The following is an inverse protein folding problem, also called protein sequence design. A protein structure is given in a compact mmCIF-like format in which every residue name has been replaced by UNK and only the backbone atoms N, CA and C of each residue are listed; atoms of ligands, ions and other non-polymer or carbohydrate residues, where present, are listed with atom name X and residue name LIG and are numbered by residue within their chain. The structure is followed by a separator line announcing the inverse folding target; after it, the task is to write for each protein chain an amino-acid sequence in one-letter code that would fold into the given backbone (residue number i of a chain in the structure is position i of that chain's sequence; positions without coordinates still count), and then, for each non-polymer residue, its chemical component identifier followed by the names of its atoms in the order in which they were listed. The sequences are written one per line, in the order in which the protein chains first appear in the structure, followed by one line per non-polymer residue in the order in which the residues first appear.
data_IF_658831392850
#
_entry.id   IF_658831392850
#
_cell.length_a   1.000
_cell.length_b   1.000
_cell.length_c   1.000
_cell.angle_alpha   90.00
_cell.angle_beta   90.00
_cell.angle_gamma   90.00
#
_symmetry.space_group_name_H-M   'P 1'
#
loop_
_entity.id
_entity.type
_entity.pdbx_description
1 polymer ?
2 branched ?
3 non-polymer ?
4 non-polymer ?
5 non-polymer ?
6 water ?
#
# COMPACT_ATOMS: atom_id res chain seq x y z
N UNK A 23 -11.20 -20.91 18.30
CA UNK A 23 -11.54 -19.51 17.94
C UNK A 23 -10.33 -18.76 17.38
N UNK A 24 -9.30 -19.56 17.10
CA UNK A 24 -7.90 -19.26 16.87
C UNK A 24 -7.61 -19.49 15.39
N UNK A 25 -8.43 -20.35 14.76
CA UNK A 25 -8.04 -20.99 13.54
C UNK A 25 -8.58 -20.22 12.35
N UNK A 26 -7.66 -20.08 11.40
CA UNK A 26 -7.92 -19.53 10.12
C UNK A 26 -8.14 -20.67 9.14
N UNK A 27 -8.76 -20.42 7.98
CA UNK A 27 -8.95 -21.43 6.95
C UNK A 27 -7.61 -22.03 6.53
N UNK A 28 -7.61 -23.33 6.22
CA UNK A 28 -6.37 -23.99 5.86
C UNK A 28 -5.76 -23.41 4.58
N UNK A 29 -6.56 -22.79 3.71
CA UNK A 29 -6.11 -22.18 2.47
C UNK A 29 -5.85 -20.66 2.61
N UNK A 30 -5.82 -20.18 3.84
CA UNK A 30 -5.64 -18.75 4.10
C UNK A 30 -4.24 -18.36 3.59
N UNK A 31 -4.17 -17.17 3.01
CA UNK A 31 -2.89 -16.61 2.57
C UNK A 31 -2.22 -15.92 3.75
N UNK A 32 -0.97 -16.32 4.03
CA UNK A 32 -0.17 -15.76 5.09
C UNK A 32 1.11 -15.22 4.46
N UNK A 33 1.32 -13.91 4.61
CA UNK A 33 2.43 -13.30 3.89
C UNK A 33 3.00 -12.12 4.65
N UNK A 34 4.07 -11.55 4.07
CA UNK A 34 4.53 -10.24 4.42
C UNK A 34 4.68 -9.43 3.14
N UNK A 35 4.66 -8.10 3.28
CA UNK A 35 4.59 -7.19 2.16
C UNK A 35 5.75 -6.22 2.17
N UNK A 36 6.14 -5.83 0.96
CA UNK A 36 7.10 -4.77 0.67
C UNK A 36 6.66 -4.00 -0.58
N UNK A 37 7.40 -2.92 -0.88
CA UNK A 37 7.26 -2.10 -2.09
C UNK A 37 8.66 -1.91 -2.68
N UNK A 38 8.75 -1.85 -4.00
CA UNK A 38 10.04 -1.87 -4.69
C UNK A 38 10.98 -0.75 -4.25
N UNK A 39 10.52 0.49 -4.26
CA UNK A 39 11.42 1.61 -3.96
C UNK A 39 11.91 1.51 -2.51
N UNK A 40 11.09 0.92 -1.65
CA UNK A 40 11.40 0.87 -0.23
C UNK A 40 12.54 -0.08 0.04
N UNK A 41 12.75 -1.09 -0.82
CA UNK A 41 13.67 -2.17 -0.47
C UNK A 41 14.78 -2.39 -1.52
N UNK A 42 14.52 -2.12 -2.81
CA UNK A 42 15.34 -2.73 -3.86
C UNK A 42 16.76 -2.15 -3.98
N UNK A 43 16.90 -0.84 -3.86
CA UNK A 43 18.13 -0.18 -4.27
C UNK A 43 18.44 -0.40 -5.74
N UNK A 44 19.74 -0.49 -6.08
CA UNK A 44 20.15 -0.70 -7.48
C UNK A 44 19.38 0.24 -8.43
N UNK A 45 19.38 1.53 -8.12
CA UNK A 45 18.40 2.45 -8.70
C UNK A 45 18.74 2.80 -10.13
N UNK A 46 20.01 2.70 -10.52
CA UNK A 46 20.39 2.93 -11.90
C UNK A 46 20.84 1.65 -12.60
N UNK A 47 20.68 0.50 -11.97
CA UNK A 47 21.18 -0.74 -12.53
C UNK A 47 20.22 -1.38 -13.55
N UNK A 48 20.80 -2.09 -14.52
CA UNK A 48 20.06 -2.95 -15.43
C UNK A 48 18.92 -2.18 -16.10
N UNK A 49 19.23 -0.94 -16.50
CA UNK A 49 18.35 -0.16 -17.36
C UNK A 49 17.28 0.63 -16.61
N UNK A 50 17.25 0.55 -15.27
CA UNK A 50 16.19 1.24 -14.53
C UNK A 50 16.24 2.73 -14.80
N UNK A 51 15.08 3.32 -15.04
CA UNK A 51 14.98 4.76 -15.21
C UNK A 51 14.82 5.51 -13.90
N UNK A 52 14.67 6.83 -13.95
CA UNK A 52 14.48 7.66 -12.78
C UNK A 52 13.00 7.71 -12.43
N UNK A 53 12.66 7.49 -11.15
CA UNK A 53 11.30 7.59 -10.67
C UNK A 53 11.13 8.91 -9.89
N UNK A 54 9.88 9.33 -9.69
CA UNK A 54 9.58 10.49 -8.88
C UNK A 54 10.23 10.40 -7.51
N UNK A 55 10.35 9.19 -6.96
CA UNK A 55 10.90 9.03 -5.63
C UNK A 55 12.41 9.18 -5.64
N UNK A 56 13.04 8.85 -6.76
CA UNK A 56 14.47 9.19 -6.91
C UNK A 56 14.62 10.70 -6.88
N UNK A 57 13.82 11.40 -7.68
CA UNK A 57 13.89 12.86 -7.70
C UNK A 57 13.60 13.46 -6.32
N UNK A 58 12.55 12.95 -5.68
CA UNK A 58 12.10 13.50 -4.41
C UNK A 58 13.08 13.22 -3.26
N UNK A 59 13.55 11.99 -3.16
CA UNK A 59 14.50 11.58 -2.14
C UNK A 59 15.76 12.42 -2.23
N UNK A 60 16.18 12.70 -3.48
CA UNK A 60 17.40 13.45 -3.76
C UNK A 60 17.17 14.95 -3.66
N UNK A 61 15.99 15.42 -3.25
CA UNK A 61 15.72 16.84 -3.07
C UNK A 61 15.94 17.18 -1.59
N UNK A 62 16.91 18.06 -1.27
CA UNK A 62 17.20 18.38 0.12
C UNK A 62 15.97 18.74 0.94
N UNK A 63 15.89 18.08 2.08
CA UNK A 63 14.89 18.36 3.08
C UNK A 63 13.60 17.56 2.96
N UNK A 64 13.40 16.83 1.84
CA UNK A 64 12.16 16.08 1.70
C UNK A 64 12.10 14.84 2.59
N UNK A 65 13.23 14.21 2.91
CA UNK A 65 13.24 12.99 3.72
C UNK A 65 13.82 13.38 5.09
N UNK A 66 13.21 12.88 6.15
CA UNK A 66 13.52 13.31 7.51
C UNK A 66 14.99 13.19 7.85
N UNK A 67 15.66 12.16 7.34
CA UNK A 67 16.97 11.78 7.86
C UNK A 67 18.02 11.75 6.78
N UNK A 68 17.72 12.41 5.65
CA UNK A 68 18.71 12.54 4.59
C UNK A 68 18.95 11.29 3.75
N UNK A 69 18.18 10.23 3.98
CA UNK A 69 18.38 8.99 3.28
C UNK A 69 17.59 8.99 1.97
N UNK A 70 17.96 8.00 1.14
CA UNK A 70 17.31 7.77 -0.14
C UNK A 70 17.07 6.29 -0.28
N UNK A 71 16.39 5.92 -1.36
CA UNK A 71 16.22 4.55 -1.78
C UNK A 71 17.37 4.04 -2.62
N UNK A 72 18.51 4.76 -2.66
CA UNK A 72 19.58 4.34 -3.55
C UNK A 72 20.09 2.92 -3.29
N UNK A 73 20.22 2.57 -2.01
CA UNK A 73 20.58 1.23 -1.63
C UNK A 73 19.42 0.51 -0.95
N UNK A 74 18.79 1.16 0.03
CA UNK A 74 17.71 0.61 0.81
C UNK A 74 18.14 -0.71 1.43
N UNK A 75 17.43 -1.80 1.15
CA UNK A 75 17.75 -3.12 1.65
C UNK A 75 18.57 -3.91 0.65
N UNK A 76 18.88 -3.31 -0.51
CA UNK A 76 19.59 -3.95 -1.60
C UNK A 76 18.88 -5.23 -2.04
N UNK A 77 17.52 -5.20 -2.01
CA UNK A 77 16.78 -6.40 -2.36
C UNK A 77 16.80 -6.74 -3.86
N UNK A 78 17.15 -5.81 -4.73
CA UNK A 78 17.31 -6.13 -6.13
C UNK A 78 18.36 -7.25 -6.28
N UNK A 79 19.41 -7.17 -5.46
CA UNK A 79 20.42 -8.19 -5.43
C UNK A 79 20.16 -9.26 -4.37
N UNK A 80 19.45 -8.93 -3.30
CA UNK A 80 19.37 -9.78 -2.13
C UNK A 80 17.99 -10.37 -1.92
N UNK A 81 17.16 -10.41 -2.99
CA UNK A 81 15.82 -10.96 -2.84
C UNK A 81 15.85 -12.41 -2.37
N UNK A 82 16.92 -13.16 -2.67
CA UNK A 82 16.97 -14.55 -2.24
C UNK A 82 17.07 -14.63 -0.72
N UNK A 83 17.76 -13.66 -0.11
CA UNK A 83 17.81 -13.56 1.33
C UNK A 83 16.41 -13.29 1.85
N UNK A 84 15.67 -12.44 1.14
CA UNK A 84 14.30 -12.12 1.54
C UNK A 84 13.43 -13.37 1.49
N UNK A 85 13.58 -14.18 0.44
CA UNK A 85 12.89 -15.46 0.30
C UNK A 85 13.27 -16.38 1.48
N UNK A 86 14.54 -16.37 1.84
CA UNK A 86 14.97 -17.15 3.01
C UNK A 86 14.24 -16.74 4.29
N UNK A 87 14.04 -15.45 4.48
CA UNK A 87 13.28 -14.93 5.63
C UNK A 87 11.83 -15.44 5.56
N UNK A 88 11.17 -15.26 4.39
CA UNK A 88 9.78 -15.66 4.26
C UNK A 88 9.61 -17.14 4.54
N UNK A 89 10.58 -17.94 4.08
CA UNK A 89 10.55 -19.36 4.35
C UNK A 89 10.73 -19.64 5.84
N UNK A 90 11.66 -18.95 6.47
CA UNK A 90 11.89 -19.12 7.90
C UNK A 90 10.68 -18.77 8.73
N UNK A 91 9.88 -17.81 8.26
CA UNK A 91 8.68 -17.35 8.94
C UNK A 91 7.50 -18.28 8.67
N UNK A 92 7.67 -19.26 7.76
CA UNK A 92 6.64 -20.20 7.41
C UNK A 92 5.46 -19.54 6.69
N UNK A 93 5.75 -18.46 5.97
CA UNK A 93 4.76 -17.79 5.16
C UNK A 93 4.42 -18.64 3.92
N UNK A 94 3.28 -18.38 3.28
CA UNK A 94 2.94 -19.06 2.04
C UNK A 94 2.68 -18.07 0.92
N UNK A 95 3.11 -16.80 1.09
CA UNK A 95 2.88 -15.79 0.08
C UNK A 95 3.82 -14.62 0.36
N UNK A 96 4.08 -13.85 -0.68
CA UNK A 96 4.81 -12.60 -0.57
C UNK A 96 4.18 -11.56 -1.46
N UNK A 97 3.87 -10.44 -0.82
CA UNK A 97 3.35 -9.30 -1.54
C UNK A 97 4.49 -8.33 -1.77
N UNK A 98 4.71 -8.00 -3.04
CA UNK A 98 5.77 -7.09 -3.44
C UNK A 98 5.32 -6.31 -4.67
N UNK A 99 6.06 -5.28 -5.00
CA UNK A 99 5.71 -4.45 -6.14
C UNK A 99 6.78 -4.60 -7.23
N UNK A 100 6.32 -4.41 -8.47
CA UNK A 100 7.18 -4.31 -9.64
C UNK A 100 7.42 -2.82 -9.91
N UNK A 101 8.70 -2.43 -10.09
CA UNK A 101 9.06 -1.04 -10.34
C UNK A 101 8.85 -0.70 -11.81
N UNK A 102 7.81 0.11 -12.10
CA UNK A 102 7.56 0.59 -13.46
C UNK A 102 8.84 1.13 -14.09
N UNK A 103 9.70 1.86 -13.35
CA UNK A 103 10.97 2.35 -13.93
C UNK A 103 11.90 1.25 -14.45
N UNK A 104 11.79 0.02 -13.95
CA UNK A 104 12.60 -1.06 -14.46
C UNK A 104 11.98 -1.70 -15.71
N UNK A 105 10.69 -1.50 -15.95
CA UNK A 105 9.98 -2.21 -17.02
C UNK A 105 9.83 -1.30 -18.23
N UNK A 106 9.42 -0.06 -17.99
CA UNK A 106 9.34 0.96 -19.05
C UNK A 106 10.05 2.20 -18.54
N UNK A 107 11.39 2.28 -18.68
CA UNK A 107 12.14 3.33 -18.00
C UNK A 107 11.73 4.77 -18.27
N UNK A 108 11.13 5.02 -19.45
CA UNK A 108 10.70 6.37 -19.78
C UNK A 108 9.22 6.56 -19.45
N UNK A 109 8.58 5.57 -18.85
CA UNK A 109 7.15 5.64 -18.52
C UNK A 109 6.26 5.27 -19.68
N UNK A 110 6.49 5.98 -20.78
CA UNK A 110 5.89 5.74 -22.08
C UNK A 110 7.04 5.63 -23.06
N UNK A 111 7.29 4.42 -23.48
CA UNK A 111 8.45 4.21 -24.33
C UNK A 111 8.76 2.72 -24.36
N UNK A 112 9.97 2.37 -24.84
CA UNK A 112 10.32 0.97 -24.99
C UNK A 112 10.34 0.21 -23.68
N UNK A 113 10.09 -1.07 -23.81
CA UNK A 113 10.25 -1.97 -22.68
C UNK A 113 11.74 -2.20 -22.42
N UNK A 114 12.05 -2.52 -21.17
CA UNK A 114 13.37 -2.91 -20.70
C UNK A 114 13.32 -4.39 -20.33
N UNK A 115 13.78 -5.24 -21.24
CA UNK A 115 13.57 -6.67 -21.04
C UNK A 115 14.38 -7.15 -19.81
N UNK A 116 15.50 -6.49 -19.53
CA UNK A 116 16.25 -6.89 -18.33
C UNK A 116 15.46 -6.79 -17.03
N UNK A 117 14.60 -5.76 -16.95
CA UNK A 117 13.72 -5.59 -15.78
C UNK A 117 12.73 -6.75 -15.71
N UNK A 118 12.04 -7.05 -16.83
CA UNK A 118 11.10 -8.14 -16.83
C UNK A 118 11.77 -9.46 -16.50
N UNK A 119 12.97 -9.70 -17.01
CA UNK A 119 13.68 -10.93 -16.76
C UNK A 119 14.02 -11.05 -15.28
N UNK A 120 14.38 -9.94 -14.66
CA UNK A 120 14.67 -9.94 -13.22
C UNK A 120 13.46 -10.43 -12.43
N UNK A 121 12.29 -9.86 -12.72
CA UNK A 121 11.11 -10.21 -11.93
C UNK A 121 10.59 -11.60 -12.32
N UNK A 122 10.89 -12.05 -13.54
CA UNK A 122 10.61 -13.44 -13.92
C UNK A 122 11.42 -14.41 -13.05
N UNK A 123 12.70 -14.08 -12.85
CA UNK A 123 13.50 -14.96 -12.02
C UNK A 123 13.01 -14.95 -10.57
N UNK A 124 12.72 -13.76 -10.06
CA UNK A 124 12.23 -13.61 -8.69
C UNK A 124 10.91 -14.40 -8.53
N UNK A 125 9.96 -14.29 -9.50
CA UNK A 125 8.73 -15.04 -9.41
C UNK A 125 9.01 -16.54 -9.35
N UNK A 126 9.97 -17.01 -10.16
CA UNK A 126 10.27 -18.43 -10.18
C UNK A 126 10.88 -18.85 -8.85
N UNK A 127 11.75 -18.00 -8.30
CA UNK A 127 12.35 -18.29 -6.98
C UNK A 127 11.28 -18.38 -5.90
N UNK A 128 10.27 -17.50 -5.95
CA UNK A 128 9.17 -17.54 -4.99
C UNK A 128 8.43 -18.85 -5.16
N UNK A 129 7.98 -19.15 -6.39
CA UNK A 129 7.20 -20.35 -6.63
C UNK A 129 7.99 -21.61 -6.26
N UNK A 130 9.29 -21.63 -6.53
CA UNK A 130 10.16 -22.73 -6.11
C UNK A 130 10.18 -22.93 -4.60
N UNK A 131 9.99 -21.87 -3.82
CA UNK A 131 9.98 -21.90 -2.36
C UNK A 131 8.59 -22.16 -1.75
N UNK A 132 7.58 -22.29 -2.59
CA UNK A 132 6.21 -22.47 -2.17
C UNK A 132 5.57 -21.19 -1.69
N UNK A 133 6.02 -20.04 -2.21
CA UNK A 133 5.49 -18.74 -1.84
C UNK A 133 4.69 -18.17 -3.02
N UNK A 134 3.40 -17.95 -2.83
CA UNK A 134 2.59 -17.36 -3.87
C UNK A 134 2.88 -15.87 -4.02
N UNK A 135 3.26 -15.41 -5.22
CA UNK A 135 3.48 -13.97 -5.46
C UNK A 135 2.15 -13.20 -5.57
N UNK A 136 2.03 -12.16 -4.76
CA UNK A 136 0.93 -11.22 -4.84
C UNK A 136 1.56 -9.93 -5.32
N UNK A 137 1.36 -9.61 -6.59
CA UNK A 137 2.15 -8.56 -7.19
C UNK A 137 1.34 -7.29 -7.26
N UNK A 138 1.95 -6.20 -6.80
CA UNK A 138 1.44 -4.85 -7.03
C UNK A 138 2.14 -4.23 -8.23
N UNK A 139 1.34 -3.67 -9.15
CA UNK A 139 1.96 -3.02 -10.29
C UNK A 139 2.45 -1.62 -9.96
N UNK A 140 1.69 -0.83 -9.19
CA UNK A 140 2.08 0.53 -8.91
C UNK A 140 2.10 0.78 -7.42
N UNK A 141 3.32 0.94 -6.89
CA UNK A 141 3.50 1.31 -5.49
C UNK A 141 4.36 2.57 -5.42
N UNK A 142 3.99 3.57 -6.23
CA UNK A 142 4.28 4.98 -6.04
C UNK A 142 5.47 5.47 -6.86
N UNK A 143 6.12 4.63 -7.65
CA UNK A 143 7.38 4.94 -8.31
C UNK A 143 7.12 5.32 -9.75
N UNK A 144 6.31 6.34 -9.95
CA UNK A 144 6.01 6.84 -11.30
C UNK A 144 7.30 7.23 -12.00
N UNK A 145 7.53 6.81 -13.26
CA UNK A 145 8.69 7.30 -13.99
C UNK A 145 8.71 8.82 -14.07
N UNK A 146 9.88 9.42 -13.79
CA UNK A 146 9.99 10.87 -13.80
C UNK A 146 9.60 11.48 -15.13
N UNK A 147 9.93 10.89 -16.30
CA UNK A 147 9.50 11.53 -17.55
C UNK A 147 7.99 11.76 -17.65
N UNK A 148 7.17 10.90 -17.03
CA UNK A 148 5.74 11.11 -17.04
C UNK A 148 5.39 12.28 -16.14
N UNK A 149 6.02 12.39 -14.95
CA UNK A 149 5.82 13.55 -14.11
C UNK A 149 6.22 14.86 -14.81
N UNK A 150 7.26 14.84 -15.65
CA UNK A 150 7.61 16.02 -16.45
C UNK A 150 6.45 16.47 -17.36
N UNK A 151 5.54 15.57 -17.70
CA UNK A 151 4.34 15.85 -18.49
C UNK A 151 3.07 15.76 -17.64
N UNK A 152 3.19 16.19 -16.37
CA UNK A 152 2.14 16.44 -15.40
C UNK A 152 1.82 15.21 -14.55
N UNK A 153 2.42 14.05 -14.87
CA UNK A 153 2.24 12.86 -14.06
C UNK A 153 0.78 12.44 -13.91
N UNK A 154 0.35 12.18 -12.69
CA UNK A 154 -1.05 11.81 -12.47
C UNK A 154 -2.01 12.96 -12.73
N UNK A 155 -1.50 14.17 -12.97
CA UNK A 155 -2.37 15.22 -13.46
C UNK A 155 -2.79 15.11 -14.91
N UNK A 156 -2.23 14.18 -15.68
CA UNK A 156 -2.56 13.99 -17.09
C UNK A 156 -3.30 12.66 -17.29
N UNK A 157 -4.40 12.67 -18.07
CA UNK A 157 -5.08 11.43 -18.47
C UNK A 157 -4.14 10.49 -19.20
N UNK A 158 -3.15 11.01 -19.93
CA UNK A 158 -2.26 10.18 -20.71
C UNK A 158 -1.44 9.27 -19.81
N UNK A 159 -1.28 9.64 -18.56
CA UNK A 159 -0.55 8.78 -17.63
C UNK A 159 -1.38 7.54 -17.30
N UNK A 160 -2.69 7.67 -17.17
CA UNK A 160 -3.56 6.51 -17.02
C UNK A 160 -3.46 5.57 -18.22
N UNK A 161 -3.43 6.10 -19.43
CA UNK A 161 -3.30 5.28 -20.63
C UNK A 161 -2.04 4.43 -20.56
N UNK A 162 -0.93 5.08 -20.26
CA UNK A 162 0.35 4.40 -20.36
C UNK A 162 0.59 3.52 -19.14
N UNK A 163 -0.09 3.80 -18.04
CA UNK A 163 -0.10 2.86 -16.92
C UNK A 163 -0.76 1.56 -17.35
N UNK A 164 -1.89 1.64 -18.08
CA UNK A 164 -2.56 0.43 -18.51
C UNK A 164 -1.67 -0.38 -19.49
N UNK A 165 -0.87 0.30 -20.30
CA UNK A 165 0.05 -0.33 -21.24
C UNK A 165 1.11 -1.09 -20.46
N UNK A 166 1.65 -0.42 -19.45
CA UNK A 166 2.63 -1.07 -18.56
C UNK A 166 2.04 -2.34 -17.94
N UNK A 167 0.80 -2.27 -17.46
CA UNK A 167 0.11 -3.40 -16.86
C UNK A 167 0.02 -4.57 -17.84
N UNK A 168 -0.36 -4.27 -19.08
CA UNK A 168 -0.41 -5.24 -20.16
C UNK A 168 0.94 -5.94 -20.33
N UNK A 169 2.01 -5.16 -20.44
CA UNK A 169 3.36 -5.64 -20.67
C UNK A 169 3.77 -6.65 -19.58
N UNK A 170 3.51 -6.28 -18.33
CA UNK A 170 3.94 -7.15 -17.24
C UNK A 170 3.11 -8.43 -17.18
N UNK A 171 1.76 -8.35 -17.33
CA UNK A 171 0.93 -9.53 -17.26
C UNK A 171 1.24 -10.49 -18.40
N UNK A 172 1.61 -9.96 -19.57
CA UNK A 172 1.94 -10.84 -20.68
C UNK A 172 3.13 -11.72 -20.36
N UNK A 173 4.05 -11.21 -19.56
CA UNK A 173 5.27 -11.95 -19.26
C UNK A 173 5.15 -12.80 -18.02
N UNK A 174 4.48 -12.33 -16.98
CA UNK A 174 4.43 -13.04 -15.72
C UNK A 174 3.08 -13.69 -15.40
N UNK A 175 2.04 -13.38 -16.18
CA UNK A 175 0.69 -13.84 -15.89
C UNK A 175 0.42 -15.33 -16.11
N UNK A 176 1.42 -16.04 -16.63
CA UNK A 176 1.34 -17.48 -16.69
C UNK A 176 1.64 -18.11 -15.35
N UNK A 177 2.23 -17.33 -14.43
CA UNK A 177 2.69 -17.80 -13.13
C UNK A 177 2.04 -17.07 -11.96
N UNK A 178 1.69 -15.80 -12.15
CA UNK A 178 1.10 -15.00 -11.10
C UNK A 178 -0.37 -14.88 -11.41
N UNK A 179 -1.20 -15.32 -10.47
CA UNK A 179 -2.65 -15.16 -10.63
C UNK A 179 -3.15 -13.89 -9.93
N UNK A 180 -2.51 -13.48 -8.85
CA UNK A 180 -3.07 -12.44 -7.98
C UNK A 180 -2.28 -11.16 -8.16
N UNK A 181 -2.99 -10.16 -8.71
CA UNK A 181 -2.44 -8.86 -9.06
C UNK A 181 -3.22 -7.75 -8.39
N UNK A 182 -2.52 -6.70 -7.99
CA UNK A 182 -3.15 -5.43 -7.69
C UNK A 182 -2.65 -4.37 -8.67
N UNK A 183 -3.55 -3.52 -9.15
CA UNK A 183 -3.19 -2.40 -10.00
C UNK A 183 -2.40 -1.39 -9.17
N UNK A 184 -3.10 -0.68 -8.29
CA UNK A 184 -2.53 0.39 -7.49
C UNK A 184 -2.48 -0.01 -6.03
N UNK A 185 -1.46 0.56 -5.36
CA UNK A 185 -1.40 0.58 -3.90
C UNK A 185 -1.71 2.00 -3.46
N UNK A 186 -2.82 2.15 -2.71
CA UNK A 186 -3.08 3.37 -1.95
C UNK A 186 -3.08 4.62 -2.83
N UNK A 187 -4.07 4.77 -3.72
CA UNK A 187 -4.17 5.99 -4.50
C UNK A 187 -4.38 7.25 -3.69
N UNK A 188 -5.00 7.14 -2.52
CA UNK A 188 -5.10 8.33 -1.65
C UNK A 188 -3.71 8.88 -1.35
N UNK A 189 -2.77 8.00 -1.00
CA UNK A 189 -1.43 8.52 -0.70
C UNK A 189 -0.83 9.18 -1.95
N UNK A 190 -0.85 8.49 -3.09
CA UNK A 190 -0.25 9.02 -4.31
C UNK A 190 -0.87 10.37 -4.64
N UNK A 191 -2.20 10.46 -4.57
CA UNK A 191 -2.88 11.70 -4.94
C UNK A 191 -2.75 12.78 -3.87
N UNK A 192 -3.16 12.46 -2.64
CA UNK A 192 -3.32 13.51 -1.66
C UNK A 192 -1.98 13.82 -0.99
N UNK A 193 -1.19 12.80 -0.64
CA UNK A 193 0.12 13.11 -0.09
C UNK A 193 1.10 13.59 -1.18
N UNK A 194 0.95 13.11 -2.43
CA UNK A 194 1.92 13.48 -3.47
C UNK A 194 1.60 14.80 -4.19
N UNK A 195 0.31 15.20 -4.27
CA UNK A 195 -0.05 16.35 -5.07
C UNK A 195 -0.80 17.43 -4.29
N UNK A 196 -1.39 17.12 -3.13
CA UNK A 196 -2.11 18.11 -2.33
C UNK A 196 -1.30 18.56 -1.13
N UNK A 197 -0.84 17.61 -0.30
CA UNK A 197 -0.10 17.97 0.89
C UNK A 197 1.41 18.06 0.69
N UNK A 198 1.91 17.53 -0.42
CA UNK A 198 3.31 17.68 -0.80
C UNK A 198 4.29 16.87 0.04
N UNK A 199 3.85 15.90 0.85
CA UNK A 199 4.80 15.22 1.72
C UNK A 199 5.41 13.98 1.06
N UNK A 200 4.78 13.49 -0.02
CA UNK A 200 5.26 12.37 -0.84
C UNK A 200 5.57 12.87 -2.24
N UNK A 201 6.38 12.09 -2.97
CA UNK A 201 6.65 12.46 -4.35
C UNK A 201 5.37 12.52 -5.18
N UNK A 202 5.23 13.46 -6.12
CA UNK A 202 6.27 14.40 -6.53
C UNK A 202 6.40 15.67 -5.71
N UNK A 203 5.52 15.88 -4.72
CA UNK A 203 5.68 16.97 -3.77
C UNK A 203 4.90 18.23 -4.14
N UNK A 204 3.82 18.10 -4.93
CA UNK A 204 2.96 19.25 -5.23
C UNK A 204 2.04 19.55 -4.05
N UNK A 205 1.54 20.80 -4.03
CA UNK A 205 0.71 21.28 -2.92
C UNK A 205 -0.50 22.04 -3.45
N UNK A 206 -1.40 21.37 -4.13
CA UNK A 206 -2.62 22.00 -4.61
C UNK A 206 -3.77 21.00 -4.58
N UNK A 207 -4.91 21.43 -4.00
CA UNK A 207 -6.03 20.52 -3.86
C UNK A 207 -6.56 20.08 -5.22
N UNK A 208 -6.67 21.00 -6.19
CA UNK A 208 -7.19 20.62 -7.49
C UNK A 208 -6.26 19.59 -8.15
N UNK A 209 -4.95 19.77 -8.02
CA UNK A 209 -4.01 18.80 -8.57
C UNK A 209 -4.19 17.43 -7.89
N UNK A 210 -4.39 17.43 -6.57
CA UNK A 210 -4.61 16.18 -5.86
C UNK A 210 -5.87 15.46 -6.32
N UNK A 211 -6.94 16.21 -6.48
CA UNK A 211 -8.19 15.61 -6.91
C UNK A 211 -8.14 15.11 -8.34
N UNK A 212 -7.46 15.86 -9.20
CA UNK A 212 -7.27 15.47 -10.58
C UNK A 212 -6.43 14.20 -10.63
N UNK A 213 -5.39 14.18 -9.80
CA UNK A 213 -4.56 13.00 -9.70
C UNK A 213 -5.38 11.80 -9.26
N UNK A 214 -6.27 11.99 -8.28
CA UNK A 214 -7.06 10.88 -7.76
C UNK A 214 -7.90 10.28 -8.89
N UNK A 215 -8.48 11.12 -9.74
CA UNK A 215 -9.30 10.66 -10.83
C UNK A 215 -8.48 9.88 -11.84
N UNK A 216 -7.30 10.39 -12.21
CA UNK A 216 -6.49 9.73 -13.21
C UNK A 216 -5.86 8.43 -12.69
N UNK A 217 -5.62 8.35 -11.39
CA UNK A 217 -5.20 7.10 -10.76
C UNK A 217 -6.32 6.08 -10.88
N UNK A 218 -7.55 6.46 -10.47
CA UNK A 218 -8.69 5.56 -10.59
C UNK A 218 -8.94 5.16 -12.03
N UNK A 219 -8.81 6.10 -12.98
CA UNK A 219 -8.97 5.80 -14.39
C UNK A 219 -7.88 4.85 -14.88
N UNK A 220 -6.64 5.07 -14.43
CA UNK A 220 -5.57 4.14 -14.72
C UNK A 220 -5.86 2.74 -14.24
N UNK A 221 -6.32 2.61 -12.99
CA UNK A 221 -6.78 1.36 -12.44
C UNK A 221 -7.79 0.70 -13.39
N UNK A 222 -8.87 1.41 -13.73
CA UNK A 222 -9.89 0.81 -14.59
C UNK A 222 -9.40 0.38 -15.96
N UNK A 223 -8.63 1.25 -16.60
CA UNK A 223 -8.07 0.91 -17.88
C UNK A 223 -7.14 -0.31 -17.75
N UNK A 224 -6.32 -0.35 -16.70
CA UNK A 224 -5.41 -1.45 -16.48
C UNK A 224 -6.12 -2.77 -16.26
N UNK A 225 -7.23 -2.79 -15.52
CA UNK A 225 -7.95 -4.03 -15.29
C UNK A 225 -8.34 -4.60 -16.65
N UNK A 226 -8.92 -3.76 -17.53
CA UNK A 226 -9.43 -4.23 -18.80
C UNK A 226 -8.24 -4.72 -19.65
N UNK A 227 -7.11 -3.98 -19.63
CA UNK A 227 -5.95 -4.33 -20.43
C UNK A 227 -5.36 -5.64 -19.91
N UNK A 228 -5.30 -5.80 -18.58
CA UNK A 228 -4.78 -7.03 -17.98
C UNK A 228 -5.62 -8.26 -18.33
N UNK A 229 -6.95 -8.13 -18.28
CA UNK A 229 -7.85 -9.23 -18.62
C UNK A 229 -7.67 -9.63 -20.08
N UNK A 230 -7.44 -8.66 -20.98
CA UNK A 230 -7.22 -8.92 -22.39
C UNK A 230 -5.85 -9.56 -22.65
N UNK A 231 -4.80 -9.16 -21.91
CA UNK A 231 -3.43 -9.59 -22.16
C UNK A 231 -3.13 -10.91 -21.46
N UNK A 232 -3.99 -11.32 -20.50
CA UNK A 232 -3.73 -12.41 -19.58
C UNK A 232 -3.60 -13.74 -20.31
N UNK A 233 -2.56 -14.56 -20.11
CA UNK A 233 -2.63 -15.91 -20.67
C UNK A 233 -3.44 -16.92 -19.87
N UNK A 234 -3.98 -16.53 -18.71
CA UNK A 234 -4.84 -17.42 -17.95
C UNK A 234 -5.76 -16.50 -17.12
N UNK A 235 -6.90 -16.97 -16.62
CA UNK A 235 -7.70 -16.17 -15.68
C UNK A 235 -6.88 -15.61 -14.53
N UNK A 236 -7.07 -14.32 -14.26
CA UNK A 236 -6.39 -13.62 -13.15
C UNK A 236 -7.36 -13.18 -12.06
N UNK A 237 -6.81 -12.97 -10.85
CA UNK A 237 -7.55 -12.41 -9.74
C UNK A 237 -6.99 -11.00 -9.54
N UNK A 238 -7.67 -10.00 -10.08
CA UNK A 238 -7.19 -8.62 -10.09
C UNK A 238 -7.93 -7.83 -9.03
N UNK A 239 -7.15 -7.11 -8.22
CA UNK A 239 -7.73 -6.19 -7.26
C UNK A 239 -7.01 -4.83 -7.27
N UNK A 240 -7.41 -4.04 -6.27
CA UNK A 240 -6.80 -2.76 -5.95
C UNK A 240 -6.62 -2.76 -4.44
N UNK A 241 -5.61 -2.03 -4.00
CA UNK A 241 -5.27 -1.97 -2.58
C UNK A 241 -5.51 -0.52 -2.11
N UNK A 242 -6.35 -0.36 -1.08
CA UNK A 242 -6.65 0.94 -0.49
C UNK A 242 -6.17 0.98 0.95
N UNK A 243 -5.57 2.11 1.35
CA UNK A 243 -5.45 2.43 2.78
C UNK A 243 -6.82 2.90 3.24
N UNK A 244 -7.32 2.36 4.33
CA UNK A 244 -8.57 2.82 4.92
C UNK A 244 -8.31 3.18 6.38
N UNK A 245 -8.89 4.31 6.81
CA UNK A 245 -8.75 4.79 8.16
C UNK A 245 -10.15 4.99 8.72
N UNK A 246 -10.62 4.07 9.58
CA UNK A 246 -11.95 4.25 10.18
C UNK A 246 -11.88 5.51 11.03
N UNK A 247 -12.97 6.26 10.97
CA UNK A 247 -12.99 7.60 11.54
C UNK A 247 -14.13 7.67 12.56
N UNK A 248 -13.82 8.29 13.70
CA UNK A 248 -14.78 8.37 14.79
C UNK A 248 -14.85 9.80 15.29
N UNK A 249 -16.06 10.36 15.49
CA UNK A 249 -16.15 11.72 16.02
C UNK A 249 -15.74 11.69 17.48
N UNK A 250 -14.93 12.68 17.92
CA UNK A 250 -14.45 12.73 19.29
C UNK A 250 -15.59 13.04 20.25
N UNK A 251 -16.67 13.64 19.72
CA UNK A 251 -17.90 13.87 20.48
C UNK A 251 -19.08 13.72 19.52
N UNK A 252 -20.29 13.78 20.06
CA UNK A 252 -21.45 13.59 19.21
C UNK A 252 -22.01 14.93 18.77
N UNK A 253 -21.25 16.01 18.96
CA UNK A 253 -21.64 17.32 18.53
C UNK A 253 -21.72 17.32 17.00
N UNK A 254 -22.68 18.04 16.39
CA UNK A 254 -22.74 18.18 14.93
C UNK A 254 -21.42 18.52 14.23
N UNK A 255 -20.66 19.43 14.83
CA UNK A 255 -19.41 19.87 14.24
C UNK A 255 -18.40 18.72 14.15
N UNK A 256 -18.34 17.91 15.20
CA UNK A 256 -17.36 16.82 15.24
C UNK A 256 -17.82 15.65 14.38
N UNK A 257 -19.13 15.36 14.39
CA UNK A 257 -19.64 14.32 13.53
C UNK A 257 -19.41 14.69 12.08
N UNK A 258 -19.62 15.95 11.71
CA UNK A 258 -19.42 16.38 10.33
C UNK A 258 -17.95 16.25 9.95
N UNK A 259 -17.08 16.59 10.90
CA UNK A 259 -15.65 16.49 10.66
C UNK A 259 -15.26 15.04 10.39
N UNK A 260 -15.78 14.14 11.23
CA UNK A 260 -15.53 12.72 11.00
C UNK A 260 -16.04 12.33 9.62
N UNK A 261 -17.23 12.78 9.23
CA UNK A 261 -17.75 12.46 7.90
C UNK A 261 -16.87 12.99 6.76
N UNK A 262 -16.38 14.23 6.86
CA UNK A 262 -15.54 14.79 5.81
C UNK A 262 -14.22 14.00 5.74
N UNK A 263 -13.60 13.67 6.89
CA UNK A 263 -12.36 12.91 6.81
C UNK A 263 -12.56 11.53 6.25
N UNK A 264 -13.66 10.88 6.65
CA UNK A 264 -14.02 9.59 6.10
C UNK A 264 -14.21 9.69 4.59
N UNK A 265 -14.81 10.78 4.09
CA UNK A 265 -14.97 10.97 2.65
C UNK A 265 -13.64 11.20 1.94
N UNK A 266 -12.75 11.95 2.61
CA UNK A 266 -11.48 12.39 2.06
C UNK A 266 -10.59 11.18 1.79
N UNK A 267 -10.55 10.26 2.76
CA UNK A 267 -9.64 9.10 2.70
C UNK A 267 -10.37 7.91 2.08
N UNK A 268 -11.60 7.60 2.54
CA UNK A 268 -12.14 6.28 2.28
C UNK A 268 -13.15 6.33 1.15
N UNK A 269 -14.24 7.10 1.32
CA UNK A 269 -15.35 6.99 0.40
C UNK A 269 -15.03 7.58 -0.96
N UNK A 270 -14.11 8.53 -1.00
CA UNK A 270 -13.69 9.10 -2.27
C UNK A 270 -13.24 8.04 -3.26
N UNK A 271 -12.58 6.98 -2.74
CA UNK A 271 -12.09 5.86 -3.53
C UNK A 271 -13.09 4.68 -3.55
N UNK A 272 -13.66 4.32 -2.42
CA UNK A 272 -14.54 3.14 -2.37
C UNK A 272 -15.78 3.35 -3.22
N UNK A 273 -16.38 4.54 -3.15
CA UNK A 273 -17.64 4.74 -3.85
C UNK A 273 -17.50 4.61 -5.35
N UNK A 274 -16.58 5.32 -6.04
CA UNK A 274 -16.49 5.15 -7.49
C UNK A 274 -16.09 3.74 -7.90
N UNK A 275 -15.23 3.09 -7.08
CA UNK A 275 -14.90 1.70 -7.34
C UNK A 275 -16.14 0.80 -7.28
N UNK A 276 -17.09 1.16 -6.41
CA UNK A 276 -18.29 0.37 -6.18
C UNK A 276 -19.39 0.71 -7.18
N UNK A 277 -19.12 1.57 -8.14
CA UNK A 277 -20.12 1.98 -9.13
C UNK A 277 -21.12 3.02 -8.61
N UNK A 278 -20.72 3.75 -7.55
CA UNK A 278 -21.61 4.70 -6.85
C UNK A 278 -21.25 6.13 -7.20
N UNK A 279 -20.37 6.34 -8.19
CA UNK A 279 -19.84 7.65 -8.50
C UNK A 279 -19.04 8.21 -7.33
N UNK A 280 -18.56 9.45 -7.45
CA UNK A 280 -17.90 10.12 -6.33
C UNK A 280 -18.94 10.50 -5.27
N UNK A 281 -18.61 10.45 -3.97
CA UNK A 281 -19.58 10.81 -2.94
C UNK A 281 -20.05 12.27 -3.07
N UNK A 282 -21.36 12.48 -3.11
CA UNK A 282 -21.84 13.82 -3.47
C UNK A 282 -21.52 14.84 -2.38
N UNK A 283 -21.46 14.43 -1.11
CA UNK A 283 -21.14 15.35 -0.02
C UNK A 283 -19.74 15.91 -0.25
N UNK A 284 -18.85 15.05 -0.73
CA UNK A 284 -17.48 15.50 -0.96
C UNK A 284 -17.40 16.30 -2.25
N UNK A 285 -18.17 15.95 -3.28
CA UNK A 285 -18.17 16.74 -4.49
C UNK A 285 -18.58 18.18 -4.17
N UNK A 286 -19.63 18.32 -3.37
CA UNK A 286 -20.17 19.64 -3.10
C UNK A 286 -19.17 20.44 -2.25
N UNK A 287 -18.48 19.73 -1.32
CA UNK A 287 -17.49 20.31 -0.44
C UNK A 287 -16.28 20.80 -1.24
N UNK A 288 -15.75 19.96 -2.13
CA UNK A 288 -14.64 20.34 -2.99
C UNK A 288 -15.01 21.39 -4.05
N UNK A 289 -16.27 21.45 -4.46
CA UNK A 289 -16.65 22.34 -5.53
C UNK A 289 -15.87 22.13 -6.82
N UNK A 290 -15.48 23.22 -7.48
CA UNK A 290 -14.94 23.13 -8.83
C UNK A 290 -13.56 22.51 -8.81
N UNK A 291 -13.00 22.33 -7.61
CA UNK A 291 -11.68 21.68 -7.50
C UNK A 291 -11.77 20.19 -7.85
N UNK A 292 -12.96 19.59 -7.68
CA UNK A 292 -13.15 18.19 -8.05
C UNK A 292 -13.12 18.04 -9.56
N UNK A 293 -12.70 16.87 -10.06
CA UNK A 293 -12.59 16.69 -11.51
C UNK A 293 -13.99 16.58 -12.08
N UNK A 294 -14.09 16.84 -13.39
CA UNK A 294 -15.34 16.68 -14.12
C UNK A 294 -15.45 15.23 -14.56
N UNK A 295 -15.99 14.41 -13.66
CA UNK A 295 -16.02 12.98 -13.89
C UNK A 295 -17.15 12.63 -14.86
N UNK A 296 -16.82 12.48 -16.14
CA UNK A 296 -17.86 12.12 -17.08
C UNK A 296 -18.27 10.66 -16.84
N UNK A 297 -19.49 10.26 -17.27
CA UNK A 297 -19.99 8.91 -17.00
C UNK A 297 -19.14 7.75 -17.51
N UNK A 298 -18.51 7.96 -18.68
CA UNK A 298 -17.69 6.96 -19.35
C UNK A 298 -16.49 6.59 -18.45
N UNK A 299 -15.91 7.59 -17.79
CA UNK A 299 -14.77 7.35 -16.91
C UNK A 299 -15.24 6.52 -15.71
N UNK A 300 -16.39 6.88 -15.15
CA UNK A 300 -16.83 6.25 -13.92
C UNK A 300 -17.16 4.80 -14.23
N UNK A 301 -17.68 4.53 -15.43
CA UNK A 301 -17.93 3.15 -15.84
C UNK A 301 -16.63 2.35 -15.87
N UNK A 302 -15.58 2.97 -16.38
CA UNK A 302 -14.27 2.31 -16.49
C UNK A 302 -13.67 2.06 -15.09
N UNK A 303 -13.84 3.03 -14.19
CA UNK A 303 -13.30 2.93 -12.83
C UNK A 303 -13.93 1.77 -12.08
N UNK A 304 -15.22 1.52 -12.37
CA UNK A 304 -16.01 0.57 -11.59
C UNK A 304 -15.95 -0.85 -12.15
N UNK A 305 -14.89 -1.19 -12.89
CA UNK A 305 -14.66 -2.58 -13.32
C UNK A 305 -14.74 -3.52 -12.11
N UNK A 306 -15.38 -4.71 -12.26
CA UNK A 306 -15.58 -5.61 -11.12
C UNK A 306 -14.21 -6.04 -10.64
N UNK A 307 -14.03 -6.05 -9.32
CA UNK A 307 -12.75 -6.49 -8.78
C UNK A 307 -12.89 -7.96 -8.40
N UNK A 308 -11.81 -8.71 -8.58
CA UNK A 308 -11.77 -10.06 -8.04
C UNK A 308 -11.53 -10.09 -6.55
N UNK A 309 -10.91 -9.03 -6.01
CA UNK A 309 -10.62 -8.91 -4.60
C UNK A 309 -10.30 -7.45 -4.30
N UNK A 310 -10.47 -7.07 -3.04
CA UNK A 310 -10.01 -5.77 -2.55
C UNK A 310 -9.03 -5.97 -1.41
N UNK A 311 -7.90 -5.22 -1.44
CA UNK A 311 -6.94 -5.24 -0.40
C UNK A 311 -7.09 -4.01 0.50
N UNK A 312 -6.93 -4.25 1.80
CA UNK A 312 -7.06 -3.22 2.80
C UNK A 312 -5.74 -3.07 3.51
N UNK A 313 -5.22 -1.84 3.50
CA UNK A 313 -4.05 -1.49 4.29
C UNK A 313 -4.54 -0.72 5.52
N UNK A 314 -4.26 -1.21 6.71
CA UNK A 314 -4.80 -0.69 7.98
C UNK A 314 -3.67 -0.48 8.97
N UNK A 315 -3.56 0.77 9.49
CA UNK A 315 -2.60 1.08 10.54
C UNK A 315 -3.26 1.71 11.77
N UNK A 316 -4.26 2.57 11.54
CA UNK A 316 -4.71 3.44 12.61
C UNK A 316 -6.15 3.87 12.34
N UNK A 317 -6.79 4.40 13.41
CA UNK A 317 -8.06 5.09 13.21
C UNK A 317 -7.80 6.60 13.20
N UNK A 318 -8.87 7.35 12.95
CA UNK A 318 -8.81 8.80 13.13
C UNK A 318 -9.96 9.15 14.08
N UNK A 319 -9.62 9.62 15.26
CA UNK A 319 -10.64 10.21 16.13
C UNK A 319 -10.67 11.73 15.93
N UNK A 320 -11.74 12.23 15.31
CA UNK A 320 -11.81 13.54 14.66
C UNK A 320 -12.55 14.59 15.51
N UNK A 321 -11.96 15.79 15.53
CA UNK A 321 -12.62 17.01 15.97
C UNK A 321 -12.59 17.98 14.81
N UNK A 322 -13.61 18.84 14.78
CA UNK A 322 -13.67 19.91 13.81
C UNK A 322 -12.44 20.81 13.90
N UNK A 323 -11.93 21.25 12.75
CA UNK A 323 -10.81 22.17 12.69
C UNK A 323 -11.06 23.17 11.58
N UNK A 324 -11.93 24.17 11.85
CA UNK A 324 -12.40 25.07 10.80
C UNK A 324 -11.27 25.82 10.13
N UNK A 325 -10.15 25.99 10.85
CA UNK A 325 -9.09 26.85 10.35
C UNK A 325 -8.04 26.04 9.60
N UNK A 326 -8.15 24.71 9.60
CA UNK A 326 -7.16 23.86 8.97
C UNK A 326 -7.48 23.70 7.48
N UNK A 327 -6.51 23.17 6.74
CA UNK A 327 -6.72 22.72 5.37
C UNK A 327 -7.86 21.70 5.34
N UNK A 328 -8.57 21.73 4.22
CA UNK A 328 -9.54 20.70 3.90
C UNK A 328 -8.90 19.32 4.16
N UNK A 329 -9.58 18.35 4.81
CA UNK A 329 -11.01 18.42 5.14
C UNK A 329 -11.42 18.97 6.51
N UNK A 330 -10.60 19.84 7.10
CA UNK A 330 -10.98 20.60 8.27
C UNK A 330 -11.32 19.65 9.43
N UNK A 331 -10.43 18.67 9.66
CA UNK A 331 -10.58 17.70 10.72
C UNK A 331 -9.24 17.53 11.39
N UNK A 332 -9.21 17.49 12.69
CA UNK A 332 -7.96 17.26 13.39
C UNK A 332 -8.07 16.01 14.25
N UNK A 333 -6.91 15.38 14.45
CA UNK A 333 -6.85 14.15 15.23
C UNK A 333 -6.89 14.54 16.70
N UNK A 334 -7.75 13.92 17.51
CA UNK A 334 -7.70 14.12 18.95
C UNK A 334 -7.20 12.84 19.60
N UNK A 335 -6.00 12.87 20.17
CA UNK A 335 -5.43 11.66 20.72
C UNK A 335 -6.23 11.31 21.96
N UNK A 336 -6.31 10.01 22.21
CA UNK A 336 -7.13 9.43 23.26
C UNK A 336 -6.18 8.89 24.31
N UNK A 337 -6.22 9.39 25.57
CA UNK A 337 -5.25 8.98 26.60
C UNK A 337 -5.30 7.48 26.91
N UNK A 338 -6.47 6.89 26.65
CA UNK A 338 -6.76 5.48 26.96
C UNK A 338 -6.12 4.51 25.97
N UNK A 339 -5.57 4.99 24.85
CA UNK A 339 -4.96 4.11 23.86
C UNK A 339 -3.47 4.34 23.87
N UNK A 340 -2.67 3.26 23.87
CA UNK A 340 -1.23 3.39 23.70
C UNK A 340 -0.81 3.71 22.26
N UNK A 341 0.41 4.22 22.11
CA UNK A 341 0.98 4.62 20.85
C UNK A 341 2.17 3.73 20.57
N UNK A 342 2.51 3.55 19.28
CA UNK A 342 3.81 3.03 18.86
C UNK A 342 4.81 4.16 18.70
N UNK A 343 5.84 3.97 17.84
CA UNK A 343 6.80 5.02 17.57
C UNK A 343 6.14 6.16 16.80
N UNK A 344 5.06 5.88 16.08
CA UNK A 344 4.48 6.89 15.20
C UNK A 344 2.96 6.91 15.17
N UNK A 345 2.23 5.97 15.81
CA UNK A 345 0.79 5.95 15.73
C UNK A 345 0.13 5.47 17.03
N UNK A 346 -1.14 5.79 17.13
CA UNK A 346 -2.03 5.23 18.13
C UNK A 346 -2.37 3.81 17.72
N UNK A 347 -2.42 2.87 18.70
CA UNK A 347 -2.81 1.49 18.46
C UNK A 347 -4.31 1.33 18.74
N UNK A 348 -5.06 0.87 17.73
CA UNK A 348 -6.48 0.69 17.87
C UNK A 348 -6.96 -0.52 17.06
N UNK A 349 -6.77 -1.74 17.62
CA UNK A 349 -7.04 -2.95 16.84
C UNK A 349 -8.48 -3.07 16.41
N UNK A 350 -9.38 -2.59 17.27
CA UNK A 350 -10.79 -2.64 16.97
C UNK A 350 -11.19 -1.85 15.74
N UNK A 351 -10.36 -0.90 15.30
CA UNK A 351 -10.64 -0.19 14.05
C UNK A 351 -10.63 -1.10 12.82
N UNK A 352 -9.82 -2.16 12.88
CA UNK A 352 -9.74 -3.16 11.83
C UNK A 352 -11.05 -3.95 11.78
N UNK A 353 -11.56 -4.32 12.96
CA UNK A 353 -12.85 -4.97 12.98
C UNK A 353 -13.89 -4.05 12.38
N UNK A 354 -13.92 -2.78 12.80
CA UNK A 354 -14.99 -1.90 12.34
C UNK A 354 -14.92 -1.74 10.84
N UNK A 355 -13.69 -1.49 10.32
CA UNK A 355 -13.61 -1.21 8.90
C UNK A 355 -13.99 -2.44 8.06
N UNK A 356 -13.61 -3.64 8.48
CA UNK A 356 -13.99 -4.85 7.78
C UNK A 356 -15.51 -5.05 7.82
N UNK A 357 -16.13 -4.78 8.99
CA UNK A 357 -17.58 -4.97 9.11
C UNK A 357 -18.25 -3.96 8.18
N UNK A 358 -17.69 -2.74 8.08
CA UNK A 358 -18.24 -1.79 7.15
C UNK A 358 -18.14 -2.26 5.70
N UNK A 359 -16.94 -2.73 5.31
CA UNK A 359 -16.83 -3.25 3.96
C UNK A 359 -17.79 -4.40 3.70
N UNK A 360 -17.85 -5.33 4.66
CA UNK A 360 -18.71 -6.49 4.55
C UNK A 360 -20.16 -6.04 4.34
N UNK A 361 -20.65 -5.15 5.19
CA UNK A 361 -22.07 -4.82 5.15
C UNK A 361 -22.41 -3.70 4.17
N UNK A 362 -21.52 -2.71 3.95
CA UNK A 362 -21.89 -1.46 3.28
C UNK A 362 -21.41 -1.41 1.83
N UNK A 363 -20.43 -2.27 1.47
CA UNK A 363 -19.89 -2.28 0.12
C UNK A 363 -19.93 -3.69 -0.48
N UNK A 364 -19.83 -3.82 -1.82
CA UNK A 364 -19.92 -5.11 -2.50
C UNK A 364 -18.63 -5.92 -2.63
N UNK A 365 -17.49 -5.32 -2.34
CA UNK A 365 -16.24 -6.00 -2.68
C UNK A 365 -16.05 -7.26 -1.85
N UNK A 366 -15.59 -8.30 -2.53
CA UNK A 366 -15.24 -9.55 -1.87
C UNK A 366 -14.60 -10.46 -2.90
N UNK A 367 -13.69 -11.34 -2.49
CA UNK A 367 -13.17 -11.40 -1.13
C UNK A 367 -12.20 -10.26 -0.79
N UNK A 368 -11.86 -10.20 0.47
CA UNK A 368 -10.95 -9.18 0.97
C UNK A 368 -9.67 -9.82 1.44
N UNK A 369 -8.59 -9.04 1.30
CA UNK A 369 -7.30 -9.38 1.89
C UNK A 369 -6.84 -8.21 2.73
N UNK A 370 -6.13 -8.47 3.83
CA UNK A 370 -5.41 -7.42 4.53
C UNK A 370 -4.03 -7.42 3.89
N UNK A 371 -3.74 -6.39 3.06
CA UNK A 371 -2.52 -6.39 2.27
C UNK A 371 -1.37 -5.68 2.98
N UNK A 372 -1.61 -4.91 4.04
CA UNK A 372 -0.60 -4.32 4.89
C UNK A 372 -1.21 -4.06 6.27
N UNK A 373 -0.49 -4.47 7.30
CA UNK A 373 -0.88 -4.17 8.68
C UNK A 373 0.37 -4.42 9.50
N UNK A 374 0.79 -3.45 10.28
CA UNK A 374 1.99 -3.55 11.10
C UNK A 374 2.27 -2.23 11.83
N UNK A 375 3.37 -2.19 12.48
CA UNK A 375 3.71 -1.04 13.30
C UNK A 375 5.22 -0.81 13.40
N UNK A 376 5.51 0.45 13.78
CA UNK A 376 6.85 0.93 13.91
C UNK A 376 7.21 1.10 15.38
N UNK A 377 8.40 0.70 15.70
CA UNK A 377 8.94 0.80 17.05
C UNK A 377 10.37 1.27 16.99
N UNK A 378 10.88 1.63 18.17
CA UNK A 378 12.28 1.98 18.27
C UNK A 378 13.06 0.68 18.46
N UNK A 379 13.09 -0.18 17.43
CA UNK A 379 13.70 -1.49 17.53
C UNK A 379 15.20 -1.39 17.68
N UNK A 380 15.75 -2.21 18.57
CA UNK A 380 17.16 -2.27 18.78
C UNK A 380 17.55 -3.73 18.96
N UNK A 381 18.74 -4.05 18.47
CA UNK A 381 19.34 -5.33 18.74
C UNK A 381 19.77 -5.36 20.20
N UNK A 382 19.24 -6.38 20.89
CA UNK A 382 19.53 -6.52 22.31
C UNK A 382 20.86 -7.24 22.53
N UNK A 383 21.23 -7.29 23.81
CA UNK A 383 22.50 -7.89 24.21
C UNK A 383 22.62 -9.33 23.71
N UNK A 384 21.49 -10.05 23.67
CA UNK A 384 21.46 -11.44 23.26
C UNK A 384 21.46 -11.56 21.74
N UNK A 385 21.23 -10.45 21.04
CA UNK A 385 21.24 -10.50 19.57
C UNK A 385 19.86 -10.50 18.93
N UNK A 386 18.81 -10.74 19.72
CA UNK A 386 17.46 -10.66 19.20
C UNK A 386 16.94 -9.24 19.27
N UNK A 387 15.72 -9.07 18.76
CA UNK A 387 14.99 -7.84 18.86
C UNK A 387 13.72 -8.13 19.61
N UNK A 388 13.61 -7.60 20.84
CA UNK A 388 12.47 -7.88 21.70
C UNK A 388 11.35 -6.87 21.51
N UNK A 389 10.60 -7.03 20.42
CA UNK A 389 9.54 -6.13 20.01
C UNK A 389 8.18 -6.62 20.50
N UNK A 390 8.02 -6.72 21.84
CA UNK A 390 6.76 -7.22 22.33
C UNK A 390 5.54 -6.43 21.93
N UNK A 391 5.68 -5.09 21.82
CA UNK A 391 4.49 -4.33 21.46
C UNK A 391 4.03 -4.69 20.05
N UNK A 392 4.98 -5.00 19.17
CA UNK A 392 4.64 -5.44 17.82
C UNK A 392 4.04 -6.85 17.82
N UNK A 393 4.56 -7.76 18.61
CA UNK A 393 3.91 -9.04 18.82
C UNK A 393 2.46 -8.85 19.27
N UNK A 394 2.26 -8.04 20.31
CA UNK A 394 0.92 -7.72 20.80
C UNK A 394 0.07 -7.05 19.73
N UNK A 395 0.69 -6.18 18.88
CA UNK A 395 -0.03 -5.57 17.78
C UNK A 395 -0.62 -6.62 16.84
N UNK A 396 0.23 -7.58 16.42
CA UNK A 396 -0.23 -8.66 15.56
C UNK A 396 -1.27 -9.53 16.26
N UNK A 397 -0.99 -9.95 17.50
CA UNK A 397 -1.94 -10.78 18.24
C UNK A 397 -3.32 -10.11 18.31
N UNK A 398 -3.32 -8.78 18.58
CA UNK A 398 -4.59 -8.12 18.77
C UNK A 398 -5.32 -7.91 17.45
N UNK A 399 -4.57 -7.63 16.38
CA UNK A 399 -5.22 -7.40 15.12
C UNK A 399 -5.77 -8.72 14.55
N UNK A 400 -4.99 -9.80 14.70
CA UNK A 400 -5.41 -11.12 14.24
C UNK A 400 -6.62 -11.58 15.04
N UNK A 401 -6.72 -11.17 16.29
CA UNK A 401 -7.93 -11.46 17.06
C UNK A 401 -9.15 -10.78 16.45
N UNK A 402 -9.00 -9.51 16.05
CA UNK A 402 -10.07 -8.80 15.39
C UNK A 402 -10.40 -9.43 14.04
N UNK A 403 -9.39 -9.99 13.32
CA UNK A 403 -9.69 -10.67 12.08
C UNK A 403 -10.51 -11.94 12.35
N UNK A 404 -10.23 -12.66 13.44
CA UNK A 404 -11.02 -13.84 13.82
C UNK A 404 -12.47 -13.40 14.07
N UNK A 405 -12.64 -12.26 14.75
CA UNK A 405 -13.98 -11.74 15.03
C UNK A 405 -14.72 -11.40 13.75
N UNK A 406 -14.00 -10.75 12.81
CA UNK A 406 -14.56 -10.40 11.52
C UNK A 406 -14.94 -11.63 10.68
N UNK A 407 -14.08 -12.65 10.68
CA UNK A 407 -14.42 -13.89 9.99
C UNK A 407 -15.69 -14.49 10.62
N UNK A 408 -15.79 -14.42 11.95
CA UNK A 408 -16.93 -14.98 12.68
C UNK A 408 -18.20 -14.26 12.24
N UNK A 409 -18.10 -12.96 11.94
CA UNK A 409 -19.23 -12.17 11.50
C UNK A 409 -19.58 -12.37 10.03
N UNK A 410 -18.79 -13.16 9.30
CA UNK A 410 -19.10 -13.49 7.93
C UNK A 410 -18.23 -12.73 6.92
N UNK A 411 -17.23 -11.97 7.41
CA UNK A 411 -16.42 -11.19 6.46
C UNK A 411 -15.60 -12.18 5.63
N UNK A 412 -15.62 -12.06 4.29
CA UNK A 412 -14.91 -12.96 3.39
C UNK A 412 -13.44 -12.62 3.25
N UNK A 413 -12.74 -12.78 4.34
CA UNK A 413 -11.31 -12.50 4.41
C UNK A 413 -10.54 -13.75 3.98
N UNK A 414 -9.57 -13.58 3.06
CA UNK A 414 -8.85 -14.70 2.48
C UNK A 414 -7.34 -14.63 2.74
N UNK A 415 -6.85 -13.55 3.33
CA UNK A 415 -5.43 -13.55 3.65
C UNK A 415 -4.98 -12.33 4.45
N UNK A 416 -3.75 -12.41 4.91
CA UNK A 416 -3.18 -11.40 5.77
C UNK A 416 -1.71 -11.24 5.42
N UNK A 417 -1.30 -10.00 5.15
CA UNK A 417 0.11 -9.72 4.96
C UNK A 417 0.60 -8.71 5.97
N UNK A 418 1.60 -9.10 6.74
CA UNK A 418 2.25 -8.23 7.68
C UNK A 418 3.06 -7.17 6.94
N UNK A 419 2.89 -5.95 7.37
CA UNK A 419 3.81 -4.87 7.00
C UNK A 419 4.85 -4.76 8.06
N UNK A 420 6.13 -4.82 7.76
CA UNK A 420 6.70 -5.17 6.46
C UNK A 420 7.57 -6.41 6.69
N UNK A 421 8.01 -7.06 5.61
CA UNK A 421 8.94 -8.15 5.77
C UNK A 421 10.17 -7.64 6.50
N UNK A 422 10.68 -6.47 6.13
CA UNK A 422 11.89 -6.00 6.78
C UNK A 422 11.87 -4.49 6.85
N UNK A 423 12.69 -3.99 7.78
CA UNK A 423 12.85 -2.56 7.92
C UNK A 423 13.29 -2.00 6.57
N UNK A 424 12.73 -0.85 6.22
CA UNK A 424 12.92 -0.34 4.86
C UNK A 424 12.96 1.18 4.82
N UNK A 425 13.05 1.71 3.60
CA UNK A 425 12.93 3.15 3.39
C UNK A 425 11.46 3.54 3.45
N UNK A 426 11.00 4.09 4.58
CA UNK A 426 9.60 4.46 4.80
C UNK A 426 9.33 5.89 4.32
N UNK A 427 9.54 6.09 3.02
CA UNK A 427 9.07 7.29 2.34
C UNK A 427 9.65 8.53 3.00
N UNK A 428 8.82 9.50 3.39
CA UNK A 428 9.32 10.77 3.93
C UNK A 428 10.03 10.56 5.26
N UNK A 429 9.87 9.41 5.92
CA UNK A 429 10.55 9.16 7.19
C UNK A 429 11.92 8.52 6.97
N UNK A 430 12.20 8.08 5.75
CA UNK A 430 13.51 7.53 5.48
C UNK A 430 13.70 6.17 6.11
N UNK A 431 14.95 5.87 6.43
CA UNK A 431 15.29 4.61 7.07
C UNK A 431 15.02 4.67 8.58
N UNK A 432 14.61 5.80 9.13
CA UNK A 432 14.55 5.94 10.59
C UNK A 432 13.22 5.48 11.19
N UNK A 433 12.34 4.84 10.43
CA UNK A 433 11.10 4.39 11.00
C UNK A 433 10.93 2.91 10.64
N UNK A 434 11.17 2.02 11.62
CA UNK A 434 11.32 0.58 11.42
C UNK A 434 10.00 -0.15 11.61
N UNK A 435 9.46 -0.69 10.50
CA UNK A 435 8.21 -1.41 10.51
C UNK A 435 8.40 -2.91 10.25
N UNK A 436 9.62 -3.38 10.11
CA UNK A 436 9.88 -4.78 9.78
C UNK A 436 9.46 -5.78 10.86
N UNK A 437 9.12 -6.99 10.40
CA UNK A 437 9.13 -8.16 11.29
C UNK A 437 10.53 -8.77 11.33
N UNK A 438 11.41 -8.33 10.43
CA UNK A 438 12.83 -8.57 10.42
C UNK A 438 13.55 -7.23 10.49
N UNK A 439 14.61 -7.18 11.28
CA UNK A 439 15.44 -6.01 11.43
C UNK A 439 16.42 -5.95 10.27
N UNK A 440 16.60 -4.76 9.68
CA UNK A 440 17.58 -4.58 8.64
C UNK A 440 18.72 -3.68 9.15
N UNK A 441 19.94 -4.22 9.14
CA UNK A 441 21.12 -3.40 9.36
C UNK A 441 21.41 -2.65 8.07
N UNK A 442 21.12 -1.35 7.99
CA UNK A 442 21.30 -0.64 6.72
C UNK A 442 22.74 -0.43 6.31
N UNK A 443 23.70 -0.64 7.22
CA UNK A 443 25.10 -0.49 6.86
C UNK A 443 25.66 -1.78 6.28
N UNK A 444 25.32 -2.92 6.89
CA UNK A 444 25.85 -4.19 6.46
C UNK A 444 24.89 -5.00 5.58
N UNK A 445 23.63 -4.59 5.65
CA UNK A 445 22.50 -5.22 4.94
C UNK A 445 22.13 -6.58 5.50
N UNK A 446 22.65 -6.94 6.67
CA UNK A 446 22.17 -8.12 7.35
C UNK A 446 20.72 -7.95 7.81
N UNK A 447 19.96 -9.04 7.75
CA UNK A 447 18.61 -9.11 8.26
C UNK A 447 18.56 -10.11 9.40
N UNK A 448 17.78 -9.78 10.43
CA UNK A 448 17.56 -10.65 11.59
C UNK A 448 16.10 -10.65 11.94
N UNK A 449 15.49 -11.83 12.17
CA UNK A 449 14.10 -11.93 12.49
C UNK A 449 13.90 -11.38 13.91
N UNK A 450 12.90 -10.53 14.05
CA UNK A 450 12.52 -9.98 15.35
C UNK A 450 11.64 -10.98 16.08
N UNK A 451 11.43 -10.76 17.39
CA UNK A 451 10.58 -11.69 18.12
C UNK A 451 9.17 -11.78 17.58
N UNK A 452 8.62 -10.68 17.09
CA UNK A 452 7.30 -10.69 16.52
C UNK A 452 7.27 -11.61 15.30
N UNK A 453 8.36 -11.64 14.54
CA UNK A 453 8.43 -12.52 13.39
C UNK A 453 8.33 -13.99 13.83
N UNK A 454 9.08 -14.35 14.89
CA UNK A 454 9.03 -15.72 15.36
C UNK A 454 7.65 -16.03 15.94
N UNK A 455 6.97 -15.02 16.51
CA UNK A 455 5.62 -15.25 17.00
C UNK A 455 4.71 -15.57 15.82
N UNK A 456 4.81 -14.79 14.73
CA UNK A 456 3.99 -15.03 13.57
C UNK A 456 4.29 -16.43 13.00
N UNK A 457 5.57 -16.82 12.95
CA UNK A 457 5.95 -18.13 12.45
C UNK A 457 5.16 -19.20 13.20
N UNK A 458 5.20 -19.08 14.54
CA UNK A 458 4.63 -20.15 15.35
C UNK A 458 3.11 -20.13 15.33
N UNK A 459 2.53 -18.93 15.23
CA UNK A 459 1.08 -18.81 15.14
C UNK A 459 0.61 -19.44 13.84
N UNK A 460 1.27 -19.10 12.72
CA UNK A 460 0.90 -19.64 11.43
C UNK A 460 1.10 -21.15 11.41
N UNK A 461 2.16 -21.65 12.02
CA UNK A 461 2.42 -23.08 12.03
C UNK A 461 1.38 -23.83 12.88
N UNK A 462 0.85 -23.21 13.93
CA UNK A 462 -0.26 -23.78 14.68
C UNK A 462 -1.49 -24.04 13.80
N UNK A 463 -1.53 -23.41 12.61
CA UNK A 463 -2.59 -23.64 11.63
C UNK A 463 -2.24 -24.87 10.79
X LIG B 1 -0.85 5.88 6.58
X LIG B 1 -2.18 5.45 5.89
X LIG B 1 -3.39 6.08 6.59
X LIG B 1 -3.16 7.62 6.73
X LIG B 1 -4.27 8.38 7.46
X LIG B 1 -0.80 7.40 6.81
X LIG B 1 0.30 7.70 7.57
X LIG B 1 0.27 5.62 5.58
X LIG B 1 -2.30 4.01 5.92
X LIG B 1 -4.61 5.77 5.88
X LIG B 1 -1.98 7.77 7.52
X LIG B 1 -4.71 7.65 8.63
X LIG B 2 0.91 3.77 4.38
X LIG B 2 1.91 2.59 4.26
X LIG B 2 3.30 3.01 4.80
X LIG B 2 3.17 3.56 6.21
X LIG B 2 4.47 3.95 6.85
X LIG B 2 1.00 4.44 5.75
X LIG B 2 -0.41 3.24 4.20
X LIG B 2 2.01 2.15 2.89
X LIG B 2 4.16 1.84 4.81
X LIG B 2 2.35 4.74 6.14
X LIG B 2 5.41 4.56 5.90
X LIG C 1 -19.80 -4.35 -8.35
X LIG C 1 -19.18 -3.25 -9.20
X LIG C 1 -20.20 -2.61 -10.16
X LIG C 1 -21.47 -2.27 -9.43
X LIG C 1 -22.55 -1.84 -10.38
X LIG C 1 -21.12 -3.94 -7.73
X LIG C 1 -21.80 -5.02 -7.21
X LIG C 1 -18.88 -4.74 -7.34
X LIG C 1 -18.06 -3.80 -9.93
X LIG C 1 -19.74 -1.37 -10.75
X LIG C 1 -21.98 -3.43 -8.74
X LIG C 1 -23.67 -1.42 -9.62
X LIG C 2 -17.05 -6.12 -6.66
X LIG C 2 -16.52 -7.50 -6.43
X LIG C 2 -17.60 -8.36 -5.76
X LIG C 2 -18.92 -8.34 -6.55
X LIG C 2 -20.03 -9.07 -5.82
X LIG C 2 -18.40 -6.16 -7.42
X LIG C 2 -16.13 -5.29 -7.38
X LIG C 2 -15.35 -7.48 -5.59
X LIG C 2 -17.13 -9.69 -5.68
X LIG C 2 -19.40 -6.96 -6.74
X LIG C 2 -21.22 -9.07 -6.62
X LIG D 1 -19.69 8.38 12.21
X LIG D 1 -18.61 7.30 12.36
X LIG D 1 -18.23 6.72 10.99
X LIG D 1 -17.82 7.81 9.99
X LIG D 1 -17.12 5.74 11.02
X LIG D 1 -17.23 4.63 12.03
X LIG D 1 -16.10 3.60 11.94
X LIG D 1 -16.33 2.52 10.53
X LIG D 1 -15.10 1.65 10.60
X LIG D 1 -17.60 1.84 10.74
X LIG D 1 -16.35 3.38 9.37
X LIG D 1 -18.84 8.95 9.89
X LIG D 1 -19.23 9.48 11.27
X LIG E 1 4.54 3.97 23.14
X LIG F 1 -23.78 -6.25 -5.12
X LIG F 1 -23.66 -5.03 -5.37
X LIG F 1 -23.39 -7.16 -5.88
X LIG F 1 -24.52 -6.65 -3.85
X LIG F 1 -23.89 -7.85 -3.14
X LIG F 1 -23.24 -7.65 -2.10
X LIG F 1 -24.00 -8.97 -3.69
X LIG G 1 19.65 -9.57 -11.25
X LIG G 1 20.62 -9.82 -12.00
X LIG G 1 18.46 -9.73 -11.59
X LIG G 1 19.96 -9.08 -9.83
X LIG G 1 20.61 -10.19 -9.02
X LIG G 1 20.24 -11.36 -9.25
X LIG G 1 21.55 -9.87 -8.23
#
# INVERSE_FOLDING_TARGET
MGSSHHHHHHSSGLVPRGSHMAGERFPADFVWGAATAAYQIEGAVREDGRGVSIWDTFSHTPGKIADGTTGDVACDSYHRYGEDIGLLNALGMNAYRFSIAWPRIVPLGAGPINQAGLDHYSRMVDALLGAGLQPFVTLYHWDLPQPLEDRLGWGSRATATVFAEYADIVVRQLGDRVTHWATLNEPWCSAMLGYYLGVHAPGHTDLKRGLEASHNLLLGHGLAVQAMRAAAPQPLQIGIVLNLTPTYPASDSPEDVAAARRFDGFVNRWFLDPLAGRGYPQDMLDYYGAAAPQANPEDLTQIAAPLDWLGVNYYERMRAVDAPDASLPQAQRLDDPDLPHTADREVYPEGLYDILLRLHNDYPFRPLYITQNGCALHDEIAEDGGIHDGQRQAFFEAHLAQLQRALAAGVPLKGYFAWSLLDNFEWAMGLSMRYGICYTNFETLERRIKDSGYWLRDFIAGQRG
BGC C2 C3 C4 C5 C6 C1 O1 O2 O3 O4 O5 O6
BGC C2 C3 C4 C5 C6 C1 O2 O3 O4 O5 O6
BGC C2 C3 C4 C5 C6 C1 O1 O2 O3 O4 O5 O6
BGC C2 C3 C4 C5 C6 C1 O2 O3 O4 O5 O6
NHE C3' C2' C1' C6' N C1 C2 S O1 O2 O3 C5' C4'
NA NA
MLA C1 O1A O1B C2 C3 O3A O3B
MLA C1 O1A O1B C2 C3 O3A O3B
#
